data_IF_261601752909
#
_entry.id   IF_261601752909
#
_cell.length_a   1.000
_cell.length_b   1.000
_cell.length_c   1.000
_cell.angle_alpha   90.00
_cell.angle_beta   90.00
_cell.angle_gamma   90.00
#
_symmetry.space_group_name_H-M   'P 1'
#
loop_
_entity.id
_entity.type
_entity.pdbx_description
1 polymer ?
#
# COMPACT_ATOMS: atom_id res chain seq x y z
N UNK A 1 16.22 10.67 -32.16
CA UNK A 1 17.13 10.61 -30.47
C UNK A 1 16.06 10.51 -29.33
N UNK A 2 14.69 10.81 -29.87
CA UNK A 2 13.63 10.91 -29.06
C UNK A 2 13.48 9.10 -28.47
N UNK A 3 13.21 8.41 -29.32
CA UNK A 3 13.06 7.05 -28.57
C UNK A 3 13.78 6.82 -27.55
N UNK A 4 14.82 6.62 -27.63
CA UNK A 4 15.91 6.36 -26.51
C UNK A 4 15.38 6.94 -25.10
N UNK A 5 15.62 7.93 -25.21
CA UNK A 5 14.84 8.83 -24.04
C UNK A 5 13.51 8.35 -23.59
N UNK A 6 12.49 8.43 -24.52
CA UNK A 6 11.21 7.76 -24.13
C UNK A 6 11.28 6.19 -23.16
N UNK A 7 12.43 5.30 -24.19
CA UNK A 7 12.40 4.16 -23.41
C UNK A 7 12.82 3.76 -21.74
N UNK A 8 14.30 5.03 -21.63
CA UNK A 8 14.82 5.22 -20.26
C UNK A 8 13.71 5.30 -19.22
N UNK A 9 13.06 6.67 -19.69
CA UNK A 9 11.67 7.36 -18.98
C UNK A 9 10.84 6.56 -18.40
N UNK A 10 10.24 5.19 -19.22
CA UNK A 10 9.02 4.05 -18.89
C UNK A 10 9.76 3.74 -17.64
N UNK A 11 11.13 2.71 -17.94
CA UNK A 11 11.80 2.32 -17.16
C UNK A 11 11.95 2.56 -15.65
N UNK A 12 12.43 3.79 -15.59
CA UNK A 12 12.48 4.91 -14.37
C UNK A 12 11.05 4.71 -13.51
N UNK A 13 10.23 5.34 -14.72
CA UNK A 13 8.82 5.15 -13.53
C UNK A 13 8.76 3.66 -13.02
N UNK A 14 8.98 2.61 -13.56
CA UNK A 14 8.69 1.27 -12.60
C UNK A 14 10.09 1.14 -11.94
N UNK A 15 11.09 1.80 -11.98
CA UNK A 15 12.04 1.92 -10.68
C UNK A 15 11.63 2.65 -9.36
N UNK A 16 11.26 3.84 -9.41
CA UNK A 16 10.79 4.61 -8.68
C UNK A 16 9.42 3.96 -7.93
N UNK A 17 8.33 3.13 -8.19
CA UNK A 17 7.18 2.65 -8.15
C UNK A 17 8.17 1.38 -7.53
N UNK A 18 9.42 0.94 -7.73
CA UNK A 18 9.63 -0.48 -6.94
C UNK A 18 10.53 0.24 -5.55
N UNK A 19 11.39 1.53 -6.06
CA UNK A 19 11.76 2.33 -4.40
C UNK A 19 10.53 2.43 -3.45
N UNK A 20 9.49 3.19 -3.63
CA UNK A 20 8.57 3.35 -2.88
C UNK A 20 7.96 2.79 -2.39
N UNK A 21 7.88 1.05 -2.92
CA UNK A 21 6.72 0.41 -2.46
C UNK A 21 7.76 -1.04 -1.32
N UNK A 22 9.02 -0.48 -1.69
CA UNK A 22 10.07 -1.39 -0.90
C UNK A 22 10.40 0.01 0.41
N UNK A 23 10.34 0.93 0.37
CA UNK A 23 10.42 1.81 1.73
C UNK A 23 8.25 1.45 2.23
N UNK A 24 8.18 1.49 1.59
CA UNK A 24 6.26 0.90 2.08
C UNK A 24 6.32 -0.77 2.96
N UNK A 25 6.75 -1.28 2.50
CA UNK A 25 7.57 -2.51 3.21
C UNK A 25 8.32 -2.26 4.55
N UNK A 26 9.58 -1.47 4.35
CA UNK A 26 10.39 -1.60 5.29
C UNK A 26 10.01 -0.76 6.48
N UNK A 27 8.83 -0.10 6.48
CA UNK A 27 8.01 0.55 7.30
C UNK A 27 7.18 -0.04 8.14
N UNK A 28 6.41 -0.66 6.96
CA UNK A 28 5.63 -1.77 7.89
C UNK A 28 6.69 -2.84 8.68
N UNK A 29 7.65 -3.81 8.32
CA UNK A 29 8.45 -4.20 9.18
C UNK A 29 8.37 -3.71 10.49
N UNK A 30 9.20 -2.51 10.29
CA UNK A 30 9.35 -1.90 11.66
C UNK A 30 7.86 -1.08 12.37
N UNK A 31 6.61 -1.28 11.94
CA UNK A 31 5.73 -0.77 12.95
C UNK A 31 5.24 0.42 12.40
N UNK A 32 5.66 0.80 11.55
CA UNK A 32 5.36 2.65 11.43
C UNK A 32 4.36 2.77 9.91
N UNK A 33 3.62 2.77 10.69
CA UNK A 33 2.19 2.72 9.41
C UNK A 33 1.79 3.90 8.77
N UNK A 34 2.45 4.95 9.71
CA UNK A 34 1.92 6.61 9.28
C UNK A 34 3.48 6.52 7.92
N UNK A 35 4.48 6.45 8.01
CA UNK A 35 5.47 6.70 7.22
C UNK A 35 4.72 5.26 5.62
N UNK A 36 4.71 3.74 6.00
CA UNK A 36 3.72 3.04 5.11
C UNK A 36 2.92 3.67 4.23
N UNK A 37 1.94 4.78 5.19
CA UNK A 37 0.97 4.75 4.31
C UNK A 37 1.15 6.17 3.37
N UNK A 38 2.28 6.75 4.15
CA UNK A 38 2.60 8.04 3.12
C UNK A 38 3.29 7.29 2.11
N UNK A 39 4.08 6.29 1.56
CA UNK A 39 4.73 5.45 0.88
C UNK A 39 3.48 4.46 -0.21
N UNK A 40 2.62 4.29 0.64
CA UNK A 40 0.97 3.82 -0.08
C UNK A 40 0.78 5.15 -1.10
N UNK A 41 0.24 6.16 -0.14
CA UNK A 41 -0.01 7.26 -1.26
C UNK A 41 0.71 7.58 -2.68
N UNK A 42 2.03 7.46 -2.43
CA UNK A 42 2.95 7.92 -3.06
C UNK A 42 2.82 6.60 -4.45
N UNK A 43 2.82 5.82 -4.15
CA UNK A 43 2.95 4.14 -5.13
C UNK A 43 1.62 4.71 -5.84
N UNK A 44 0.31 5.06 -5.27
CA UNK A 44 -1.13 5.21 -5.58
C UNK A 44 -0.92 6.61 -6.94
N UNK A 45 -0.04 7.36 -6.41
CA UNK A 45 0.24 8.90 -7.28
C UNK A 45 0.92 8.31 -8.80
N UNK A 46 2.09 7.68 -8.62
CA UNK A 46 3.10 7.30 -9.61
C UNK A 46 2.61 6.17 -10.50
N UNK A 47 1.53 5.15 -9.83
CA UNK A 47 0.89 4.85 -10.51
C UNK A 47 -0.15 5.14 -11.42
N UNK A 48 -1.04 5.71 -11.56
CA UNK A 48 -2.05 7.17 -11.87
C UNK A 48 -1.30 7.79 -13.22
N UNK A 49 -0.15 8.18 -12.70
CA UNK A 49 0.90 8.96 -13.64
C UNK A 49 1.29 7.73 -14.91
N UNK A 50 1.49 6.66 -14.48
CA UNK A 50 2.13 5.74 -15.25
C UNK A 50 1.12 5.44 -16.19
N UNK A 51 -0.16 5.20 -15.71
CA UNK A 51 -1.62 4.90 -16.57
C UNK A 51 -2.05 6.26 -17.77
N UNK A 52 -1.80 7.34 -17.24
CA UNK A 52 -1.84 8.38 -18.40
C UNK A 52 -0.87 8.42 -19.07
N UNK A 53 0.11 7.65 -18.86
CA UNK A 53 1.55 8.16 -19.73
C UNK A 53 1.55 7.72 -21.31
N UNK A 54 1.43 8.74 -22.41
CA UNK A 54 1.12 8.00 -23.56
C UNK A 54 1.49 6.93 -24.00
N UNK A 55 1.32 5.93 -24.73
CA UNK A 55 2.15 4.98 -25.55
C UNK A 55 3.16 4.77 -25.94
N UNK A 56 4.81 4.68 -25.25
CA UNK A 56 5.73 4.65 -25.70
C UNK A 56 6.22 3.58 -27.21
N UNK A 57 7.12 3.69 -27.98
CA UNK A 57 7.68 3.00 -28.39
C UNK A 57 7.86 1.31 -27.91
N UNK A 58 7.70 0.68 -28.88
CA UNK A 58 7.73 -0.83 -28.09
C UNK A 58 9.13 -1.30 -27.37
N UNK A 59 9.33 -1.39 -26.07
CA UNK A 59 10.44 -2.05 -25.50
C UNK A 59 11.52 -3.10 -26.59
N UNK A 60 12.54 -2.95 -26.70
CA UNK A 60 13.14 -4.35 -26.64
C UNK A 60 13.08 -5.49 -26.00
N UNK A 61 14.00 -6.56 -26.20
CA UNK A 61 14.26 -7.53 -25.03
C UNK A 61 14.72 -7.19 -23.55
N UNK A 62 15.61 -6.60 -24.00
CA UNK A 62 16.41 -6.21 -22.52
C UNK A 62 15.41 -5.48 -21.77
N UNK A 63 14.69 -4.06 -22.40
CA UNK A 63 13.88 -3.28 -21.72
C UNK A 63 12.46 -4.18 -21.23
N UNK A 64 12.02 -5.42 -21.67
CA UNK A 64 10.48 -5.74 -21.00
C UNK A 64 11.28 -6.85 -20.19
N UNK A 65 12.66 -7.50 -20.66
CA UNK A 65 13.36 -8.28 -18.91
C UNK A 65 13.39 -7.10 -17.89
N UNK A 66 13.50 -6.22 -17.44
CA UNK A 66 13.86 -5.17 -16.60
C UNK A 66 12.14 -4.79 -16.09
N UNK A 67 11.37 -4.60 -17.06
CA UNK A 67 10.49 -3.92 -16.70
C UNK A 67 9.37 -5.32 -16.02
N UNK A 68 9.82 -6.29 -16.37
CA UNK A 68 9.12 -7.86 -15.73
C UNK A 68 9.82 -7.89 -14.07
N UNK A 69 10.99 -7.56 -14.10
CA UNK A 69 11.72 -7.59 -12.76
C UNK A 69 11.34 -6.78 -11.77
N UNK A 70 10.36 -5.11 -12.19
CA UNK A 70 10.08 -4.40 -11.17
C UNK A 70 9.36 -4.23 -11.15
N UNK A 71 8.15 -5.12 -12.40
CA UNK A 71 6.72 -5.71 -11.73
C UNK A 71 6.91 -6.55 -10.72
N UNK A 72 7.12 -7.45 -10.96
CA UNK A 72 7.51 -8.80 -9.59
C UNK A 72 7.69 -8.23 -8.24
N UNK A 73 9.13 -7.54 -8.39
CA UNK A 73 9.48 -6.64 -7.20
C UNK A 73 7.99 -6.32 -6.21
N UNK A 74 8.01 -5.31 -7.49
CA UNK A 74 6.30 -3.99 -6.74
C UNK A 74 5.64 -5.35 -6.35
N UNK A 75 5.16 -5.85 -6.92
CA UNK A 75 3.79 -6.64 -6.74
C UNK A 75 4.16 -7.86 -5.10
N UNK A 76 5.57 -7.88 -5.43
CA UNK A 76 6.16 -9.19 -4.01
C UNK A 76 5.91 -8.42 -3.12
N UNK A 77 6.58 -6.81 -2.70
CA UNK A 77 6.63 -5.94 -1.80
C UNK A 77 4.69 -5.72 -1.41
N UNK A 78 4.10 -5.55 -2.34
CA UNK A 78 2.45 -5.34 -2.52
C UNK A 78 1.54 -6.23 -1.57
N UNK A 79 2.75 -7.57 -1.52
CA UNK A 79 1.85 -8.69 -0.84
C UNK A 79 2.59 -8.81 0.48
N UNK A 80 3.67 -8.54 0.67
CA UNK A 80 4.38 -8.94 1.92
C UNK A 80 4.28 -8.01 2.92
N UNK A 81 3.65 -6.46 2.39
CA UNK A 81 3.37 -5.37 3.36
C UNK A 81 1.65 -5.32 3.80
N UNK A 82 0.70 -6.34 3.30
CA UNK A 82 -0.63 -6.60 2.87
C UNK A 82 -0.72 -8.12 4.26
N UNK A 83 0.35 -8.79 3.98
CA UNK A 83 0.51 -9.72 5.33
C UNK A 83 1.11 -9.43 6.58
N UNK A 84 1.62 -8.30 6.55
CA UNK A 84 1.77 -7.36 7.92
C UNK A 84 0.79 -6.98 8.36
N UNK A 85 -0.39 -5.77 7.50
CA UNK A 85 -0.99 -5.34 7.86
C UNK A 85 -2.48 -5.58 8.02
N UNK A 86 -2.77 -7.17 7.30
CA UNK A 86 -4.04 -7.30 7.13
C UNK A 86 -4.26 -7.75 8.66
N UNK A 87 -3.94 -8.43 8.75
CA UNK A 87 -3.69 -9.58 10.71
C UNK A 87 -4.01 -8.52 12.05
N UNK A 88 -3.37 -7.31 11.66
CA UNK A 88 -3.12 -6.29 12.59
C UNK A 88 -4.60 -5.30 12.77
N UNK A 89 -5.03 -4.96 11.38
CA UNK A 89 -6.32 -4.65 11.12
C UNK A 89 -7.52 -5.48 11.65
N UNK A 90 -7.72 -6.95 11.31
CA UNK A 90 -8.26 -7.41 11.68
C UNK A 90 -8.50 -7.42 13.61
N UNK A 91 -7.22 -7.66 14.01
CA UNK A 91 -7.20 -7.51 15.82
C UNK A 91 -7.55 -6.30 15.81
N UNK A 92 -7.42 -5.22 15.28
CA UNK A 92 -7.94 -4.04 15.97
C UNK A 92 -9.74 -4.02 15.69
N UNK A 93 -10.25 -4.58 14.58
CA UNK A 93 -11.71 -4.46 14.47
C UNK A 93 -12.30 -5.54 15.64
N UNK A 94 -11.61 -7.23 15.98
CA UNK A 94 -12.06 -7.59 16.95
C UNK A 94 -12.61 -6.11 18.15
N UNK A 95 -11.18 -5.63 18.74
CA UNK A 95 -11.06 -5.49 19.92
C UNK A 95 -12.36 -4.08 20.50
N UNK A 96 -12.04 -3.25 18.97
CA UNK A 96 -13.07 -2.09 18.62
C UNK A 96 -14.69 -2.82 19.10
N UNK A 97 -14.85 -3.63 18.35
CA UNK A 97 -16.29 -4.65 18.42
C UNK A 97 -16.26 -5.11 20.22
N UNK A 98 -15.29 -5.42 20.49
CA UNK A 98 -15.51 -5.94 22.01
C UNK A 98 -16.09 -4.56 23.15
N UNK A 99 -14.97 -3.40 22.83
CA UNK A 99 -15.54 -2.04 23.24
C UNK A 99 -16.69 -1.75 23.16
N UNK A 100 -17.47 -1.57 22.25
CA UNK A 100 -18.75 -0.98 21.43
C UNK A 100 -19.81 -1.79 22.30
N UNK A 101 -19.70 -3.38 22.53
CA UNK A 101 -20.33 -4.26 23.05
C UNK A 101 -20.51 -3.72 24.70
N UNK A 102 -19.28 -3.69 24.99
CA UNK A 102 -19.33 -3.09 26.56
C UNK A 102 -20.10 -2.19 27.19
N UNK A 103 -19.72 -1.29 26.17
CA UNK A 103 -20.40 0.03 26.17
C UNK A 103 -22.18 0.52 26.27
N UNK A 104 -22.49 -0.76 24.90
CA UNK A 104 -23.86 -1.35 25.09
C UNK A 104 -24.60 -1.65 26.34
N UNK A 105 -23.70 -2.82 26.71
CA UNK A 105 -24.47 -3.58 28.05
C UNK A 105 -23.71 -2.27 29.45
N UNK A 106 -22.71 -1.16 29.64
CA UNK A 106 -23.13 -0.50 30.64
C UNK A 106 -23.79 0.25 30.21
N UNK A 107 -24.52 1.32 29.32
CA UNK A 107 -25.60 1.90 28.91
C UNK A 107 -27.04 1.23 29.47
N UNK A 108 -27.15 -0.04 29.34
CA UNK A 108 -28.78 -0.65 29.23
C UNK A 108 -28.58 -0.76 30.92
N UNK A 109 -27.38 -1.18 31.50
CA UNK A 109 -28.09 -1.94 32.73
C UNK A 109 -27.82 -0.27 34.00
N UNK A 110 -26.52 0.22 33.28
CA UNK A 110 -26.78 2.10 34.25
C UNK A 110 -27.57 2.99 34.13
N UNK A 111 -29.05 2.86 33.08
CA UNK A 111 -29.62 3.36 33.04
C UNK A 111 -30.86 2.72 33.85
N UNK A 112 -30.85 1.93 34.54
CA UNK A 112 -31.40 0.66 34.98
C UNK A 112 -31.58 1.18 36.72
N UNK A 113 -31.08 1.99 37.45
CA UNK A 113 -29.91 2.63 38.37
C UNK A 113 -31.84 2.75 39.14
N UNK A 114 -32.43 1.50 40.45
CA UNK A 114 -33.71 1.73 41.19
C UNK A 114 -33.26 3.34 41.76
N UNK A 115 -34.42 4.52 41.02
CA UNK A 115 -34.84 5.05 42.32
C UNK A 115 -35.08 4.72 43.67
N UNK A 116 -34.85 4.80 44.40
CA UNK A 116 -35.10 4.46 46.20
C UNK A 116 -36.01 5.48 46.54
#
# INVERSE_FOLDING_TARGET
MTSLTQYSAILERYQDIALSTGEMLTAAQAGDWDTALMHGQLYCEQVERLRHAEPTSPLDEAGRSMKYDLLVRILENDAMTRDLALPQLARLGELLGRMKRQQTLLSAYGNQAPEE
#
